data_IF_183019321444
#
_entry.id   IF_183019321444
#
_cell.length_a   1.000
_cell.length_b   1.000
_cell.length_c   1.000
_cell.angle_alpha   90.00
_cell.angle_beta   90.00
_cell.angle_gamma   90.00
#
_symmetry.space_group_name_H-M   'P 1'
#
loop_
_entity.id
_entity.type
_entity.pdbx_description
1 polymer ?
#
# COMPACT_ATOMS: atom_id res chain seq x y z
N UNK A 1 -14.48 4.08 -21.75
CA UNK A 1 -14.22 5.46 -20.06
C UNK A 1 -13.91 6.31 -20.76
N UNK A 2 -15.06 7.11 -21.52
CA UNK A 2 -14.79 8.19 -21.84
C UNK A 2 -14.81 9.50 -20.62
N UNK A 3 -13.59 9.82 -21.05
CA UNK A 3 -12.60 10.81 -20.20
C UNK A 3 -13.92 11.90 -19.89
N UNK A 4 -13.63 12.17 -18.72
CA UNK A 4 -14.53 13.14 -17.97
C UNK A 4 -14.06 14.61 -18.64
N UNK A 5 -12.62 14.76 -18.24
CA UNK A 5 -11.92 16.09 -19.61
C UNK A 5 -12.81 16.54 -20.80
N UNK A 6 -13.00 15.13 -21.47
CA UNK A 6 -12.94 15.26 -22.77
C UNK A 6 -14.47 15.73 -22.82
N UNK A 7 -15.52 15.22 -21.96
CA UNK A 7 -17.46 15.86 -22.16
C UNK A 7 -17.23 17.16 -21.25
N UNK A 8 -16.63 17.51 -20.61
CA UNK A 8 -16.23 18.84 -20.47
C UNK A 8 -15.87 20.07 -21.23
N UNK A 9 -14.84 19.34 -21.71
CA UNK A 9 -14.21 20.01 -22.87
C UNK A 9 -15.32 20.21 -24.12
N UNK A 10 -15.79 19.52 -24.40
CA UNK A 10 -16.98 19.02 -25.10
C UNK A 10 -18.11 19.97 -25.18
N UNK A 11 -18.39 20.43 -23.41
CA UNK A 11 -19.70 21.06 -23.02
C UNK A 11 -19.74 22.60 -22.90
N UNK A 12 -18.35 23.04 -22.71
CA UNK A 12 -17.69 24.46 -22.76
C UNK A 12 -18.15 24.55 -24.46
N UNK A 13 -17.24 24.11 -25.31
CA UNK A 13 -17.40 24.15 -26.74
C UNK A 13 -18.83 24.20 -27.12
N UNK A 14 -19.43 23.08 -26.84
CA UNK A 14 -21.40 23.75 -26.87
C UNK A 14 -21.74 24.69 -26.35
N UNK A 15 -21.80 24.87 -25.15
CA UNK A 15 -22.27 26.40 -24.64
C UNK A 15 -21.73 27.85 -25.75
N UNK A 16 -20.07 27.45 -25.77
CA UNK A 16 -20.02 28.83 -26.91
C UNK A 16 -20.29 28.92 -28.07
N UNK A 17 -20.46 27.67 -28.37
CA UNK A 17 -21.08 27.41 -30.41
C UNK A 17 -22.84 27.81 -30.22
N UNK A 18 -23.55 27.35 -29.02
CA UNK A 18 -24.64 28.27 -28.39
C UNK A 18 -24.93 29.41 -28.68
N UNK A 19 -24.09 29.93 -27.71
CA UNK A 19 -23.90 31.77 -27.96
C UNK A 19 -24.00 32.41 -28.74
N UNK A 20 -22.55 31.43 -30.05
CA UNK A 20 -22.75 32.13 -30.70
C UNK A 20 -23.72 32.39 -31.74
N UNK A 21 -24.87 30.91 -32.12
CA UNK A 21 -25.53 31.11 -32.84
C UNK A 21 -26.87 31.54 -32.41
N UNK A 22 -26.76 32.21 -31.22
CA UNK A 22 -28.15 32.57 -30.40
C UNK A 22 -27.65 34.07 -30.85
N UNK A 23 -26.85 34.38 -30.69
CA UNK A 23 -26.17 36.26 -31.25
C UNK A 23 -26.33 36.12 -32.12
N UNK A 24 -25.74 35.15 -33.31
CA UNK A 24 -26.02 35.59 -34.74
C UNK A 24 -27.40 35.38 -34.99
N UNK A 25 -28.57 34.86 -34.65
CA UNK A 25 -29.74 34.54 -34.74
C UNK A 25 -30.41 36.11 -34.78
N UNK A 26 -30.08 36.42 -33.21
CA UNK A 26 -30.24 37.71 -32.38
C UNK A 26 -29.87 39.47 -33.50
N UNK A 27 -28.96 39.18 -33.97
CA UNK A 27 -27.80 40.06 -35.22
C UNK A 27 -29.05 40.27 -35.89
N UNK A 28 -29.47 38.89 -36.80
CA UNK A 28 -29.94 38.84 -38.22
C UNK A 28 -31.29 39.57 -37.53
N UNK A 29 -32.36 38.92 -36.93
CA UNK A 29 -33.52 39.59 -36.12
C UNK A 29 -33.56 40.90 -36.10
N UNK A 30 -32.61 41.37 -35.82
CA UNK A 30 -32.34 42.85 -34.92
C UNK A 30 -32.20 44.19 -36.44
N UNK A 31 -30.80 43.45 -36.88
CA UNK A 31 -30.53 44.17 -37.65
C UNK A 31 -31.33 44.72 -39.39
N UNK A 32 -31.43 43.25 -40.07
CA UNK A 32 -32.70 43.32 -41.34
C UNK A 32 -34.05 44.15 -41.00
N UNK A 33 -35.15 43.41 -39.80
CA UNK A 33 -36.22 44.27 -39.76
C UNK A 33 -36.68 45.14 -39.21
N UNK A 34 -35.51 45.92 -37.89
CA UNK A 34 -35.32 47.04 -37.17
C UNK A 34 -34.59 48.39 -37.57
N UNK A 35 -33.68 47.50 -38.42
CA UNK A 35 -32.49 48.85 -38.45
C UNK A 35 -32.56 49.14 -40.48
N UNK A 36 -32.69 47.75 -41.15
CA UNK A 36 -33.10 48.30 -42.55
C UNK A 36 -31.33 47.92 -43.23
N UNK A 37 -30.49 48.02 -41.96
CA UNK A 37 -29.07 47.60 -42.81
C UNK A 37 -28.74 46.84 -43.96
N UNK A 38 -27.88 47.50 -44.32
CA UNK A 38 -27.48 46.63 -46.12
C UNK A 38 -26.51 45.31 -45.84
N UNK A 39 -27.27 44.26 -46.25
CA UNK A 39 -26.60 42.94 -46.29
C UNK A 39 -25.12 42.64 -46.21
N UNK A 40 -24.43 43.61 -46.91
CA UNK A 40 -22.73 43.28 -46.64
C UNK A 40 -22.57 44.00 -45.20
N UNK A 41 -22.81 44.97 -44.60
CA UNK A 41 -22.74 45.42 -43.26
C UNK A 41 -23.09 43.71 -42.21
N UNK A 42 -24.18 43.66 -42.26
CA UNK A 42 -24.58 42.30 -41.42
C UNK A 42 -23.72 41.12 -41.50
N UNK A 43 -23.33 40.83 -42.79
CA UNK A 43 -21.72 39.52 -42.88
C UNK A 43 -20.79 40.02 -42.24
N UNK A 44 -20.57 41.18 -42.03
CA UNK A 44 -19.12 41.62 -41.46
C UNK A 44 -19.24 41.40 -39.84
N UNK A 45 -20.57 42.09 -39.31
CA UNK A 45 -20.42 41.65 -37.75
C UNK A 45 -20.97 40.26 -37.66
N UNK A 46 -21.69 39.35 -38.74
CA UNK A 46 -21.55 37.83 -38.13
C UNK A 46 -20.17 37.04 -37.89
N UNK A 47 -19.30 37.85 -39.13
CA UNK A 47 -18.16 37.37 -39.29
C UNK A 47 -17.06 37.38 -38.04
N UNK A 48 -17.55 38.68 -37.50
CA UNK A 48 -16.65 39.14 -36.10
C UNK A 48 -16.89 38.46 -35.42
N UNK A 49 -18.15 38.14 -35.28
CA UNK A 49 -18.83 37.06 -34.20
C UNK A 49 -18.37 36.22 -33.74
N UNK A 50 -18.32 34.98 -34.93
CA UNK A 50 -17.64 33.86 -35.61
C UNK A 50 -16.29 33.77 -35.03
N UNK A 51 -15.24 34.64 -35.80
CA UNK A 51 -13.66 34.55 -35.09
C UNK A 51 -13.39 34.85 -33.85
N UNK A 52 -14.31 36.07 -33.11
CA UNK A 52 -14.28 36.18 -31.88
C UNK A 52 -14.75 35.02 -30.90
N UNK A 53 -15.64 34.57 -31.20
CA UNK A 53 -16.56 33.54 -30.17
C UNK A 53 -16.08 32.01 -30.44
N UNK A 54 -14.92 31.78 -31.13
CA UNK A 54 -14.90 30.35 -30.94
C UNK A 54 -13.54 29.98 -30.18
N UNK A 55 -13.82 29.72 -29.20
CA UNK A 55 -12.41 29.37 -28.37
C UNK A 55 -11.55 28.16 -28.57
N UNK A 56 -11.01 28.51 -30.08
CA UNK A 56 -9.47 27.36 -30.23
C UNK A 56 -8.77 27.09 -29.52
N UNK A 57 -8.09 27.98 -28.57
CA UNK A 57 -7.43 28.12 -27.75
C UNK A 57 -7.10 27.47 -26.51
N UNK A 58 -8.16 27.27 -25.81
CA UNK A 58 -8.75 26.80 -24.79
C UNK A 58 -8.26 25.45 -24.25
N UNK A 59 -8.90 23.90 -25.66
CA UNK A 59 -7.91 22.84 -25.55
C UNK A 59 -6.69 23.04 -25.10
N UNK A 60 -6.02 23.50 -26.33
CA UNK A 60 -4.43 23.77 -25.96
C UNK A 60 -3.83 24.45 -24.98
N UNK A 61 -4.34 25.06 -23.90
CA UNK A 61 -4.03 25.56 -23.00
C UNK A 61 -4.17 25.21 -21.91
N UNK A 62 -5.37 24.40 -21.79
CA UNK A 62 -5.59 23.31 -20.65
C UNK A 62 -4.56 22.11 -20.54
N UNK A 63 -4.51 21.78 -21.82
CA UNK A 63 -3.38 20.44 -22.08
C UNK A 63 -2.16 20.53 -21.70
N UNK A 64 -1.43 21.88 -21.86
CA UNK A 64 -0.25 22.24 -21.54
C UNK A 64 -0.54 22.57 -20.14
N UNK A 65 -1.70 23.26 -19.25
CA UNK A 65 -1.26 23.33 -17.86
C UNK A 65 -1.64 22.34 -17.25
N UNK A 66 -2.23 20.65 -17.68
CA UNK A 66 -2.08 19.49 -17.33
C UNK A 66 -0.73 18.91 -17.01
N UNK A 67 -0.21 18.99 -18.55
CA UNK A 67 1.42 18.51 -18.52
C UNK A 67 2.41 19.50 -17.96
N UNK A 68 2.23 20.72 -17.42
CA UNK A 68 3.47 21.50 -16.59
C UNK A 68 2.54 20.53 -15.00
N UNK A 69 1.24 20.78 -14.60
CA UNK A 69 0.88 20.75 -13.39
C UNK A 69 1.20 18.59 -13.48
N UNK A 70 1.34 18.26 -14.18
CA UNK A 70 2.08 16.68 -14.26
C UNK A 70 3.23 16.76 -13.93
N UNK A 71 4.56 17.71 -14.19
CA UNK A 71 5.60 17.75 -14.48
C UNK A 71 6.26 18.32 -12.89
N UNK A 72 5.44 18.70 -12.59
CA UNK A 72 5.36 19.80 -11.31
C UNK A 72 5.11 18.86 -9.86
N UNK A 73 4.41 17.83 -9.87
CA UNK A 73 4.03 16.78 -8.98
C UNK A 73 5.16 15.95 -9.46
N UNK A 74 5.65 15.59 -10.59
CA UNK A 74 6.95 14.95 -10.31
C UNK A 74 7.86 15.41 -9.55
N UNK A 75 7.92 16.47 -9.43
CA UNK A 75 9.60 17.44 -8.74
C UNK A 75 8.40 16.64 -7.43
N UNK A 76 7.75 16.57 -7.21
CA UNK A 76 7.41 16.55 -5.64
C UNK A 76 7.29 14.73 -5.34
N UNK A 77 8.03 14.18 -6.27
CA UNK A 77 7.89 12.98 -5.78
C UNK A 77 6.82 12.03 -6.45
N UNK A 78 5.69 12.64 -7.14
CA UNK A 78 3.88 11.68 -7.35
C UNK A 78 4.08 11.44 -8.66
N UNK A 79 4.00 10.18 -9.15
CA UNK A 79 4.34 10.42 -10.42
C UNK A 79 2.74 9.95 -10.82
N UNK A 80 2.21 10.79 -12.19
CA UNK A 80 0.92 10.65 -12.43
C UNK A 80 0.94 10.38 -14.14
N UNK A 81 1.05 8.99 -13.93
CA UNK A 81 0.31 8.12 -14.98
C UNK A 81 -0.48 8.44 -16.01
N UNK A 82 -1.87 9.45 -15.29
CA UNK A 82 -2.92 9.63 -16.17
C UNK A 82 -2.60 11.12 -16.32
N UNK A 83 -2.59 12.30 -16.58
CA UNK A 83 -2.71 13.76 -17.20
C UNK A 83 -4.27 14.38 -16.36
N UNK A 84 -5.48 12.71 -16.76
CA UNK A 84 -6.58 13.43 -15.87
C UNK A 84 -7.21 13.09 -14.60
N UNK A 85 -5.61 12.31 -13.82
CA UNK A 85 -5.76 12.24 -12.45
C UNK A 85 -5.25 13.40 -11.76
N UNK A 86 -4.66 14.64 -12.01
CA UNK A 86 -4.93 15.68 -11.40
C UNK A 86 -6.47 16.35 -11.26
N UNK A 87 -7.17 16.13 -12.04
CA UNK A 87 -8.51 16.30 -11.53
C UNK A 87 -9.25 15.65 -10.84
N UNK A 88 -9.08 14.44 -10.92
CA UNK A 88 -9.49 13.49 -9.92
C UNK A 88 -9.16 13.79 -8.50
N UNK A 89 -7.55 13.87 -8.54
CA UNK A 89 -7.15 14.54 -7.28
C UNK A 89 -7.63 15.66 -6.69
N UNK A 90 -7.73 16.83 -7.60
CA UNK A 90 -8.61 18.20 -6.92
C UNK A 90 -9.74 17.75 -6.20
N UNK A 91 -10.63 17.07 -7.04
CA UNK A 91 -12.01 16.71 -6.45
C UNK A 91 -12.19 15.56 -5.81
N UNK A 92 -11.17 14.77 -4.66
CA UNK A 92 -10.98 14.13 -3.73
C UNK A 92 -11.90 14.68 -2.51
N UNK A 93 -12.50 13.41 -1.77
CA UNK A 93 -13.42 13.53 -1.05
C UNK A 93 -12.96 12.64 0.47
N UNK A 94 -12.65 11.69 0.03
CA UNK A 94 -12.06 10.60 0.48
C UNK A 94 -11.02 10.25 0.00
N UNK A 95 -9.84 9.85 0.63
CA UNK A 95 -8.62 9.29 1.13
C UNK A 95 -8.20 8.06 1.75
N UNK A 96 -8.61 6.74 0.88
CA UNK A 96 -8.26 5.45 1.38
C UNK A 96 -6.99 5.16 1.61
N UNK A 97 -6.10 5.20 2.10
CA UNK A 97 -4.80 4.84 2.53
C UNK A 97 -4.58 3.66 3.47
N UNK A 98 -3.78 2.61 2.64
CA UNK A 98 -3.18 1.55 3.17
C UNK A 98 -1.95 1.84 4.73
N UNK A 99 -2.30 1.18 6.06
CA UNK A 99 -1.40 1.87 6.71
C UNK A 99 0.01 1.22 6.97
N UNK A 100 0.37 -0.10 6.13
CA UNK A 100 1.56 -0.45 6.16
C UNK A 100 2.28 0.33 4.88
N UNK A 101 3.64 1.02 5.52
CA UNK A 101 4.30 1.06 4.30
C UNK A 101 4.00 3.03 3.63
N UNK A 102 2.51 3.21 3.87
CA UNK A 102 2.27 4.48 3.92
C UNK A 102 2.12 5.77 5.16
N UNK A 103 1.11 5.01 5.78
CA UNK A 103 1.28 5.51 6.90
C UNK A 103 2.65 5.24 8.52
N UNK A 104 3.24 4.53 8.28
CA UNK A 104 4.43 3.74 9.04
C UNK A 104 5.36 3.39 8.15
N UNK A 105 6.47 3.68 9.25
CA UNK A 105 7.97 3.60 8.17
C UNK A 105 8.55 2.30 7.75
N UNK A 106 7.39 0.78 8.25
CA UNK A 106 7.74 -0.17 7.68
C UNK A 106 9.15 -0.47 7.57
N UNK A 107 9.30 -0.36 9.10
CA UNK A 107 10.88 -0.48 9.98
C UNK A 107 10.51 -0.83 11.35
N UNK A 108 10.25 -2.26 11.35
CA UNK A 108 9.29 -3.14 12.20
C UNK A 108 10.81 -3.24 13.80
N UNK A 109 10.09 -3.09 14.72
CA UNK A 109 11.34 -3.53 15.98
C UNK A 109 10.36 -3.93 16.68
N UNK A 110 11.01 -5.26 17.35
CA UNK A 110 10.78 -5.95 18.18
C UNK A 110 11.18 -5.76 19.69
N UNK A 111 9.85 -5.75 20.87
CA UNK A 111 10.68 -5.81 22.43
C UNK A 111 10.88 -7.10 22.35
N UNK A 112 11.91 -7.67 22.97
CA UNK A 112 12.88 -8.88 23.31
C UNK A 112 11.86 -8.93 25.05
N UNK A 113 11.09 -7.82 26.14
CA UNK A 113 10.26 -7.98 27.24
C UNK A 113 8.81 -8.63 26.91
N UNK A 114 8.77 -8.23 25.78
CA UNK A 114 7.35 -8.66 25.44
C UNK A 114 7.06 -9.70 24.77
N UNK A 115 7.95 -11.12 24.42
CA UNK A 115 8.10 -12.06 23.99
C UNK A 115 7.34 -12.78 24.77
N UNK A 116 6.30 -13.89 23.87
CA UNK A 116 5.64 -14.58 25.07
C UNK A 116 6.16 -16.02 24.89
N UNK A 117 6.57 -16.70 25.44
CA UNK A 117 6.88 -18.42 25.07
C UNK A 117 5.89 -19.26 25.40
N UNK A 118 5.81 -20.23 24.80
CA UNK A 118 4.97 -21.27 25.11
C UNK A 118 5.69 -23.03 25.13
N UNK A 119 6.67 -23.24 25.13
CA UNK A 119 7.81 -24.49 25.18
C UNK A 119 8.10 -23.92 26.33
N UNK A 120 8.34 -24.85 27.48
CA UNK A 120 9.30 -24.75 28.70
C UNK A 120 10.64 -24.84 28.59
N UNK A 121 11.16 -25.41 27.57
CA UNK A 121 12.34 -25.67 26.95
C UNK A 121 13.16 -25.09 26.10
N UNK A 122 12.44 -23.77 25.80
CA UNK A 122 13.02 -22.66 25.20
C UNK A 122 12.87 -21.56 25.59
N UNK A 123 14.49 -20.86 25.70
CA UNK A 123 14.38 -19.44 26.26
C UNK A 123 13.85 -18.50 25.36
N UNK A 124 14.11 -17.21 25.27
CA UNK A 124 13.54 -15.91 24.34
C UNK A 124 14.76 -15.52 23.49
N UNK A 125 16.02 -15.76 23.89
CA UNK A 125 17.26 -16.03 22.93
C UNK A 125 17.13 -17.31 22.02
N UNK A 126 16.70 -18.16 22.34
CA UNK A 126 16.41 -19.33 21.07
C UNK A 126 15.51 -18.95 20.42
N UNK A 127 13.74 -18.68 21.02
CA UNK A 127 12.74 -18.26 19.93
C UNK A 127 13.20 -17.04 18.88
N UNK A 128 14.18 -15.99 19.38
CA UNK A 128 14.71 -14.97 18.39
C UNK A 128 15.52 -15.77 17.27
N UNK A 129 16.46 -16.26 17.63
CA UNK A 129 17.97 -17.28 17.13
C UNK A 129 16.70 -18.31 15.89
N UNK A 130 15.68 -18.81 16.20
CA UNK A 130 14.77 -19.87 15.32
C UNK A 130 13.63 -18.89 14.24
N UNK A 131 13.51 -17.57 14.79
CA UNK A 131 12.90 -16.74 14.10
C UNK A 131 14.01 -16.27 13.05
N UNK A 132 14.86 -15.64 13.52
CA UNK A 132 16.48 -15.41 12.98
C UNK A 132 16.56 -16.29 11.80
N UNK A 133 16.45 -17.08 11.93
CA UNK A 133 16.89 -18.66 10.78
C UNK A 133 15.69 -18.69 10.10
N UNK A 134 14.56 -18.67 10.00
CA UNK A 134 13.63 -18.50 9.06
C UNK A 134 13.49 -17.75 8.53
N UNK A 135 14.12 -16.57 8.56
CA UNK A 135 14.29 -14.82 7.65
C UNK A 135 15.39 -15.04 6.66
N UNK A 136 14.90 -14.83 5.32
CA UNK A 136 15.81 -14.36 4.31
C UNK A 136 17.56 -13.61 4.99
N UNK A 137 18.41 -13.97 4.48
CA UNK A 137 19.86 -13.31 4.49
C UNK A 137 19.35 -12.02 3.42
N UNK A 138 19.25 -12.19 2.39
CA UNK A 138 19.24 -11.75 1.01
C UNK A 138 18.22 -10.82 0.86
N UNK A 139 17.52 -9.95 0.52
CA UNK A 139 16.55 -9.15 -0.23
C UNK A 139 15.64 -9.62 0.85
N UNK A 140 15.74 -8.68 2.22
CA UNK A 140 15.34 -9.02 3.61
C UNK A 140 13.99 -8.36 3.33
N UNK A 141 12.69 -8.85 3.90
CA UNK A 141 11.66 -8.28 3.94
C UNK A 141 11.99 -7.40 5.30
N UNK A 142 10.88 -6.03 5.47
CA UNK A 142 11.03 -5.54 6.40
C UNK A 142 10.73 -6.06 7.94
N UNK A 143 10.24 -7.36 8.00
CA UNK A 143 9.64 -8.50 9.59
C UNK A 143 11.54 -9.15 9.18
N UNK A 144 11.88 -9.67 8.10
CA UNK A 144 13.53 -10.21 8.53
C UNK A 144 14.12 -9.29 8.43
N UNK A 145 14.29 -7.99 8.14
CA UNK A 145 15.00 -7.72 8.56
C UNK A 145 15.30 -7.33 10.48
N UNK A 146 14.02 -6.86 10.67
CA UNK A 146 13.75 -6.08 12.18
C UNK A 146 14.31 -7.63 13.20
N UNK A 147 13.63 -8.69 12.79
CA UNK A 147 14.25 -10.25 13.57
C UNK A 147 16.07 -10.35 13.32
N UNK A 148 16.32 -9.96 12.00
CA UNK A 148 17.79 -10.15 12.36
C UNK A 148 18.59 -9.56 12.93
N UNK A 149 18.00 -8.27 12.98
CA UNK A 149 18.35 -6.71 13.93
C UNK A 149 18.35 -6.93 15.44
N UNK A 150 17.73 -8.13 15.79
CA UNK A 150 17.71 -8.44 17.27
C UNK A 150 18.67 -9.37 17.77
N UNK A 151 19.67 -9.89 16.62
CA UNK A 151 20.69 -10.45 17.22
C UNK A 151 21.96 -9.98 17.27
N UNK A 152 22.85 -9.86 18.31
CA UNK A 152 24.37 -9.38 18.51
C UNK A 152 24.99 -9.20 17.46
N UNK A 153 24.91 -10.21 16.54
CA UNK A 153 25.91 -10.69 15.40
C UNK A 153 24.71 -11.33 14.06
N UNK A 154 24.40 -10.27 12.85
CA UNK A 154 23.47 -11.21 11.84
C UNK A 154 24.11 -12.58 11.24
N UNK A 155 25.32 -12.48 11.12
CA UNK A 155 25.89 -13.92 11.04
C UNK A 155 25.68 -14.82 11.37
N UNK A 156 24.80 -15.05 13.14
CA UNK A 156 24.56 -16.25 13.91
C UNK A 156 23.27 -16.47 13.34
N UNK A 157 22.55 -15.81 12.89
CA UNK A 157 21.13 -16.34 12.24
C UNK A 157 21.19 -17.47 10.85
N UNK A 158 22.86 -17.67 10.61
CA UNK A 158 23.16 -18.76 9.92
C UNK A 158 24.91 -19.67 10.34
N UNK A 159 24.87 -18.90 11.21
CA UNK A 159 26.06 -19.73 12.32
C UNK A 159 25.62 -21.41 12.64
N UNK A 160 26.87 -22.23 12.44
CA UNK A 160 26.25 -23.58 12.76
C UNK A 160 25.71 -24.35 12.23
N UNK A 161 24.77 -23.79 11.05
CA UNK A 161 23.79 -24.66 10.44
C UNK A 161 24.17 -24.50 8.70
N UNK A 162 23.93 -25.71 8.02
CA UNK A 162 23.19 -25.94 6.85
C UNK A 162 22.16 -25.77 6.00
N UNK A 163 22.21 -24.73 5.71
CA UNK A 163 20.95 -24.47 5.13
C UNK A 163 20.37 -25.64 3.83
N UNK A 164 19.21 -26.22 4.03
CA UNK A 164 18.92 -27.15 2.88
C UNK A 164 17.78 -26.69 1.94
N UNK A 165 16.76 -26.21 2.75
CA UNK A 165 15.81 -25.39 1.88
C UNK A 165 15.01 -24.36 2.50
N UNK A 166 14.69 -23.68 1.86
CA UNK A 166 13.80 -22.43 2.39
C UNK A 166 12.80 -22.21 1.55
N UNK A 167 11.61 -22.31 2.38
CA UNK A 167 10.45 -21.70 1.59
C UNK A 167 9.90 -20.26 1.75
N UNK A 168 9.57 -19.61 1.04
CA UNK A 168 9.72 -18.24 0.27
C UNK A 168 8.06 -17.76 1.37
N UNK A 169 7.57 -16.81 1.50
CA UNK A 169 6.18 -16.39 1.84
C UNK A 169 5.64 -16.68 0.92
N UNK A 170 4.27 -16.80 1.18
CA UNK A 170 3.43 -17.07 0.06
C UNK A 170 1.93 -15.86 0.84
N UNK A 171 1.52 -15.02 0.01
CA UNK A 171 0.21 -14.62 1.04
C UNK A 171 -0.88 -15.61 1.25
N UNK A 172 -1.31 -17.13 0.41
CA UNK A 172 -2.02 -17.88 0.87
C UNK A 172 -1.69 -17.94 2.22
N UNK A 173 -0.66 -18.94 2.16
CA UNK A 173 0.32 -19.64 2.90
C UNK A 173 0.79 -18.93 4.31
N UNK A 174 0.57 -17.73 4.48
CA UNK A 174 1.19 -16.50 5.40
C UNK A 174 2.07 -16.95 6.08
N UNK A 175 3.11 -17.62 5.46
CA UNK A 175 4.57 -18.14 6.27
C UNK A 175 5.75 -18.41 5.40
N UNK A 176 6.57 -18.19 6.55
CA UNK A 176 8.05 -18.60 6.07
C UNK A 176 8.42 -20.18 6.47
N UNK A 177 9.55 -21.04 6.00
CA UNK A 177 9.88 -21.55 6.45
C UNK A 177 11.53 -22.16 6.19
N UNK A 178 12.24 -22.58 6.79
CA UNK A 178 13.51 -22.83 6.46
C UNK A 178 13.86 -24.37 7.31
N UNK A 179 14.30 -25.41 6.30
CA UNK A 179 14.85 -26.87 6.43
C UNK A 179 16.27 -26.64 6.50
N UNK A 180 17.07 -26.67 7.53
CA UNK A 180 18.41 -27.07 7.80
C UNK A 180 19.31 -28.29 8.48
N UNK A 181 20.28 -28.44 8.90
CA UNK A 181 21.24 -29.28 9.23
C UNK A 181 22.26 -28.86 10.72
N UNK A 182 21.81 -29.03 11.59
CA UNK A 182 22.71 -28.73 12.71
C UNK A 182 23.72 -28.88 12.39
N UNK A 183 24.69 -28.31 13.50
CA UNK A 183 26.13 -29.32 13.33
C UNK A 183 26.32 -30.47 14.09
N UNK A 184 25.42 -31.31 14.80
CA UNK A 184 24.93 -32.46 15.21
C UNK A 184 25.03 -33.43 14.14
N UNK A 185 24.51 -32.81 13.03
CA UNK A 185 23.74 -33.77 11.50
C UNK A 185 22.59 -34.04 11.78
N UNK A 186 21.63 -33.07 12.45
CA UNK A 186 20.34 -33.60 12.81
C UNK A 186 19.63 -32.43 12.21
N UNK A 187 18.66 -32.83 11.13
CA UNK A 187 17.59 -32.30 10.54
C UNK A 187 16.38 -31.32 11.00
N UNK A 188 16.57 -30.29 11.24
CA UNK A 188 15.60 -28.84 11.53
C UNK A 188 14.76 -28.43 10.37
N UNK A 189 13.69 -28.43 10.79
CA UNK A 189 12.81 -27.20 10.26
C UNK A 189 12.04 -26.22 11.06
N UNK A 190 12.19 -25.32 10.74
CA UNK A 190 11.39 -23.87 11.48
C UNK A 190 10.27 -23.00 10.70
N UNK A 191 9.43 -22.67 10.97
CA UNK A 191 8.37 -21.70 10.31
C UNK A 191 8.14 -20.44 11.68
N UNK A 192 8.06 -19.26 10.36
CA UNK A 192 7.47 -18.00 11.21
C UNK A 192 6.49 -17.65 10.27
N UNK A 193 5.41 -17.02 11.13
CA UNK A 193 4.03 -16.67 10.20
C UNK A 193 3.21 -15.99 11.06
N UNK A 194 2.37 -15.88 10.37
CA UNK A 194 0.65 -15.21 11.25
C UNK A 194 0.36 -16.18 12.26
N UNK A 195 -0.14 -15.85 13.42
CA UNK A 195 -0.05 -16.75 14.70
C UNK A 195 -1.27 -17.72 14.16
N UNK A 196 -2.59 -17.37 13.86
CA UNK A 196 -3.61 -18.66 12.91
C UNK A 196 -3.21 -19.80 12.04
N UNK A 197 -2.29 -19.49 11.06
CA UNK A 197 -1.58 -19.97 10.30
C UNK A 197 -0.64 -21.06 10.83
N UNK A 198 0.58 -20.53 11.83
CA UNK A 198 0.87 -21.24 12.50
C UNK A 198 0.39 -22.08 13.73
N UNK A 199 -0.38 -21.67 14.23
CA UNK A 199 -1.09 -22.49 15.52
C UNK A 199 -1.79 -23.82 14.41
N UNK A 200 -2.55 -23.29 13.26
CA UNK A 200 -3.16 -25.00 12.69
C UNK A 200 -1.86 -26.03 11.96
N UNK A 201 -0.72 -25.43 12.24
CA UNK A 201 0.24 -26.47 11.93
C UNK A 201 0.72 -27.49 13.13
N UNK A 202 0.30 -26.78 14.34
CA UNK A 202 0.52 -27.70 15.52
C UNK A 202 -0.61 -28.71 15.93
N UNK A 203 -0.14 -29.87 16.22
CA UNK A 203 -1.24 -31.01 16.85
C UNK A 203 -1.80 -30.23 18.25
N UNK A 204 -1.25 -29.83 18.94
CA UNK A 204 -1.70 -29.20 20.60
C UNK A 204 -2.77 -28.02 20.07
N UNK A 205 -2.88 -28.05 19.04
CA UNK A 205 -3.59 -26.41 18.50
C UNK A 205 -5.22 -26.09 19.93
N UNK A 206 -5.71 -27.01 20.13
CA UNK A 206 -7.02 -27.03 21.03
C UNK A 206 -6.57 -26.80 22.41
N UNK A 207 -5.03 -27.20 23.17
CA UNK A 207 -4.84 -26.69 24.34
C UNK A 207 -4.07 -25.57 24.07
N UNK A 208 -3.10 -24.97 23.17
CA UNK A 208 -2.63 -23.46 23.67
C UNK A 208 -3.51 -22.57 22.91
N UNK A 209 -4.23 -22.42 22.22
CA UNK A 209 -5.14 -22.04 21.05
C UNK A 209 -5.60 -20.59 21.85
N UNK A 210 -6.22 -21.26 23.32
CA UNK A 210 -6.92 -20.06 24.38
C UNK A 210 -5.58 -18.76 25.10
N UNK A 211 -4.52 -19.65 24.99
CA UNK A 211 -3.71 -18.61 25.92
C UNK A 211 -3.07 -18.19 24.38
N UNK A 212 -2.44 -18.11 23.92
CA UNK A 212 -2.25 -17.52 22.56
C UNK A 212 -2.89 -16.59 21.47
N UNK A 213 -4.64 -16.72 21.64
CA UNK A 213 -5.07 -15.49 21.78
C UNK A 213 -5.51 -14.38 22.36
N UNK A 214 -5.20 -14.84 23.52
CA UNK A 214 -5.36 -13.93 24.92
C UNK A 214 -3.87 -13.11 24.07
N UNK A 215 -3.11 -13.43 24.27
CA UNK A 215 -1.48 -12.99 23.73
C UNK A 215 -1.67 -12.04 23.35
N UNK A 216 -2.33 -12.34 21.58
CA UNK A 216 -2.34 -12.01 20.52
C UNK A 216 -3.45 -10.58 20.66
N UNK A 217 -4.28 -10.66 21.36
CA UNK A 217 -5.19 -9.71 21.60
C UNK A 217 -4.57 -8.95 22.48
N UNK A 218 -3.46 -8.93 23.78
CA UNK A 218 -2.63 -8.02 24.80
C UNK A 218 -1.98 -7.51 23.92
N UNK A 219 -1.51 -8.01 22.36
CA UNK A 219 -0.41 -7.35 21.79
C UNK A 219 -1.18 -6.17 20.84
N UNK A 220 -2.62 -6.96 20.22
CA UNK A 220 -3.22 -5.51 19.92
C UNK A 220 -3.75 -4.31 20.30
N UNK A 221 -4.07 -4.83 21.29
CA UNK A 221 -4.88 -3.13 22.63
C UNK A 221 -3.43 -2.70 22.66
N UNK A 222 -2.18 -3.21 22.28
CA UNK A 222 -1.13 -1.92 22.16
C UNK A 222 -0.28 -1.61 21.09
N UNK A 223 -1.28 -2.15 19.59
CA UNK A 223 -1.53 -1.63 18.39
C UNK A 223 0.11 -2.98 17.64
N UNK A 224 0.26 -3.72 18.65
CA UNK A 224 1.20 -4.65 18.19
C UNK A 224 0.93 -5.37 17.11
N UNK A 225 1.51 -6.08 16.43
CA UNK A 225 1.18 -6.76 15.21
C UNK A 225 1.80 -8.59 16.41
N UNK A 226 1.44 -9.11 15.75
CA UNK A 226 2.07 -10.85 16.37
C UNK A 226 2.54 -11.42 15.14
N UNK A 227 3.50 -12.14 15.36
CA UNK A 227 4.22 -12.75 14.58
C UNK A 227 4.62 -14.12 15.67
N UNK A 228 4.04 -15.64 15.10
CA UNK A 228 4.35 -16.67 15.37
C UNK A 228 5.38 -17.15 15.17
N UNK A 229 5.95 -18.41 15.79
CA UNK A 229 7.12 -19.13 15.75
C UNK A 229 7.28 -20.89 15.63
N UNK A 230 7.30 -21.25 15.29
CA UNK A 230 7.33 -23.03 15.47
C UNK A 230 8.71 -23.67 14.56
N UNK A 231 8.61 -24.74 15.38
CA UNK A 231 9.93 -25.94 15.35
C UNK A 231 9.37 -27.15 15.12
N UNK A 232 10.46 -27.70 14.12
CA UNK A 232 10.03 -29.47 13.96
C UNK A 232 10.96 -30.13 13.86
N UNK A 233 11.17 -31.39 14.23
CA UNK A 233 13.08 -32.12 13.76
C UNK A 233 12.13 -33.39 12.75
N UNK A 234 13.10 -33.53 11.87
CA UNK A 234 12.93 -34.60 11.00
C UNK A 234 14.20 -35.59 11.00
N UNK A 235 12.96 -36.72 11.84
CA UNK A 235 13.77 -37.30 12.02
C UNK A 235 14.57 -38.36 10.63
N UNK A 236 13.15 -38.28 9.45
CA UNK A 236 13.94 -39.09 8.42
C UNK A 236 14.65 -38.35 7.26
N UNK A 237 15.45 -36.98 7.86
CA UNK A 237 16.51 -36.72 7.06
C UNK A 237 16.27 -36.43 5.38
N UNK A 238 14.70 -36.14 5.03
CA UNK A 238 14.24 -36.29 3.72
C UNK A 238 13.33 -34.23 3.49
N UNK A 239 13.83 -33.93 2.58
CA UNK A 239 12.88 -32.66 2.71
C UNK A 239 11.33 -32.82 2.35
N UNK A 240 11.48 -33.54 1.51
CA UNK A 240 9.79 -34.29 1.38
C UNK A 240 8.85 -34.57 2.25
N UNK A 241 9.48 -35.24 3.42
CA UNK A 241 9.24 -35.45 5.02
C UNK A 241 8.09 -34.47 5.13
N UNK A 242 7.17 -35.07 5.98
CA UNK A 242 6.51 -34.52 6.95
C UNK A 242 7.04 -34.19 8.18
N UNK A 243 8.07 -34.69 8.45
CA UNK A 243 8.33 -34.37 9.90
C UNK A 243 8.03 -34.78 11.22
N UNK A 244 8.35 -34.69 12.62
CA UNK A 244 7.56 -34.77 13.23
C UNK A 244 6.76 -33.56 13.67
N UNK A 245 5.88 -33.68 15.16
CA UNK A 245 4.69 -32.64 14.54
C UNK A 245 5.30 -31.16 15.51
N UNK A 246 4.75 -30.43 14.67
CA UNK A 246 4.85 -28.80 15.02
C UNK A 246 4.86 -28.38 16.51
N UNK A 247 5.95 -27.98 16.99
CA UNK A 247 5.85 -27.37 18.11
C UNK A 247 6.00 -25.69 18.38
N UNK A 248 4.66 -25.37 18.79
CA UNK A 248 4.78 -24.27 18.89
C UNK A 248 5.70 -23.37 19.79
N UNK A 249 6.13 -22.84 19.43
CA UNK A 249 7.59 -22.21 19.97
C UNK A 249 7.34 -20.53 20.91
N UNK A 250 6.67 -19.60 19.99
CA UNK A 250 6.79 -18.41 20.57
C UNK A 250 5.56 -17.66 19.82
N UNK A 251 5.29 -16.25 20.37
CA UNK A 251 5.02 -15.10 19.34
C UNK A 251 5.59 -13.77 19.74
N UNK A 252 6.08 -13.17 18.93
CA UNK A 252 7.18 -12.19 18.86
C UNK A 252 6.12 -11.01 18.63
N UNK A 253 6.30 -9.41 19.22
CA UNK A 253 5.04 -8.81 18.90
C UNK A 253 6.32 -7.75 18.16
N UNK A 254 5.76 -7.37 16.67
CA UNK A 254 6.33 -6.66 15.87
C UNK A 254 5.54 -4.86 15.87
N UNK A 255 6.38 -3.74 16.41
CA UNK A 255 5.98 -2.45 16.63
C UNK A 255 6.23 -1.71 15.21
N UNK A 256 5.57 -1.44 14.46
CA UNK A 256 5.96 -0.46 13.42
C UNK A 256 5.53 0.79 13.77
N UNK A 257 6.31 1.77 13.68
CA UNK A 257 6.60 3.12 14.12
C UNK A 257 5.95 3.85 12.99
N UNK A 258 4.63 5.13 13.24
CA UNK A 258 4.19 6.07 12.49
C UNK A 258 5.50 6.76 11.93
N UNK A 259 5.25 7.43 10.61
CA UNK A 259 5.93 8.15 9.98
C UNK A 259 5.57 9.74 10.83
N UNK A 260 6.57 10.34 11.18
CA UNK A 260 6.84 11.76 12.04
C UNK A 260 5.77 12.47 11.23
N UNK A 261 5.44 12.70 10.35
CA UNK A 261 4.42 13.66 9.10
C UNK A 261 3.36 13.30 8.88
N UNK A 262 2.75 11.73 8.89
CA UNK A 262 1.46 11.33 9.00
C UNK A 262 0.43 11.79 9.51
N UNK A 263 0.86 12.07 11.29
CA UNK A 263 -0.29 12.60 12.02
C UNK A 263 -0.72 14.02 11.81
N UNK A 264 0.53 15.18 11.14
CA UNK A 264 0.16 16.35 10.07
C UNK A 264 -0.28 16.19 9.11
N UNK A 265 -0.22 14.83 8.17
CA UNK A 265 -0.71 14.68 6.77
C UNK A 265 -2.48 15.00 6.99
N UNK A 266 -2.51 13.58 7.78
CA UNK A 266 -4.12 13.48 8.62
C UNK A 266 -4.49 14.75 8.83
N UNK A 267 -4.29 15.73 9.57
CA UNK A 267 -4.50 17.08 10.04
C UNK A 267 -4.97 17.97 8.88
N UNK A 268 -4.08 17.99 8.37
CA UNK A 268 -4.32 18.64 6.97
C UNK A 268 -5.14 18.22 6.06
N UNK A 269 -5.30 17.12 5.41
CA UNK A 269 -6.40 16.54 4.56
C UNK A 269 -7.24 16.92 5.19
N UNK A 270 -7.83 16.41 6.35
CA UNK A 270 -9.17 16.91 7.35
C UNK A 270 -9.57 18.50 6.69
N UNK A 271 -8.30 19.23 7.04
CA UNK A 271 -8.85 20.72 6.81
C UNK A 271 -8.83 20.98 5.33
N UNK A 272 -8.64 20.59 4.26
CA UNK A 272 -8.70 20.54 2.99
C UNK A 272 -9.74 19.77 2.77
N UNK A 273 -10.93 19.18 3.53
CA UNK A 273 -12.45 18.98 3.27
C UNK A 273 -12.00 17.05 2.84
N UNK A 274 -10.90 16.82 3.12
CA UNK A 274 -10.10 15.24 2.67
C UNK A 274 -10.37 14.60 4.03
N UNK A 275 -11.31 13.14 3.70
CA UNK A 275 -10.81 12.32 4.62
C UNK A 275 -10.37 11.45 4.28
N UNK A 276 -9.24 11.08 5.87
CA UNK A 276 -8.58 9.94 5.41
C UNK A 276 -9.35 8.89 6.30
N UNK A 277 -9.44 7.64 5.21
CA UNK A 277 -9.84 6.60 5.89
C UNK A 277 -8.60 5.19 5.28
N UNK A 278 -8.38 3.95 7.01
CA UNK A 278 -7.47 2.92 6.25
C UNK A 278 -8.03 2.06 5.67
N UNK A 279 -7.56 1.32 4.36
CA UNK A 279 -8.42 0.53 3.92
C UNK A 279 -8.51 -0.90 4.30
N UNK A 280 -8.13 -1.28 5.58
CA UNK A 280 -8.38 -2.26 6.03
C UNK A 280 -9.52 -1.67 7.39
N UNK A 281 -10.53 -0.80 7.30
CA UNK A 281 -11.52 -0.51 8.36
C UNK A 281 -12.78 0.03 7.32
#
# INVERSE_FOLDING_TARGET
SSCMYCKVLTSIGNFCICSIATGMVLEIIVMFPVQHRAYRDGINNLLVLLIGGIPIAMPTVLSVTLAIGSHRLSQQGAITKRMTAIEEMAGMDVLCSDKTGTLTLNRLTVDRSLIEVFTRDMDKDTIILLAARASRVENQDAIDTAIVNMLADPKEARANITEVHFLPFNPVDKRTAITYIDSDGNWHRVSKGAPEQILNLCEEKQKISGKVHAAIDKFAERGLRSLAVAYQSIPEKSINSKGAPWTFCGLLPLFDPPRHDSAETIRRAFNLGVCVKDDNR
#
